data_IF_005718719050
#
_entry.id   IF_005718719050
#
_cell.length_a   1.000
_cell.length_b   1.000
_cell.length_c   1.000
_cell.angle_alpha   90.00
_cell.angle_beta   90.00
_cell.angle_gamma   90.00
#
_symmetry.space_group_name_H-M   'P 1'
#
loop_
_entity.id
_entity.type
_entity.pdbx_description
1 polymer ?
#
# COMPACT_ATOMS: atom_id res chain seq x y z
N UNK A 1 24.28 16.37 14.13
CA UNK A 1 22.62 16.29 14.61
C UNK A 1 22.67 15.36 15.58
N UNK A 2 22.51 15.64 16.90
CA UNK A 2 22.06 14.77 18.31
C UNK A 2 21.01 13.55 18.09
N UNK A 3 21.07 12.68 18.79
CA UNK A 3 19.93 11.85 18.46
C UNK A 3 18.65 12.10 19.15
N UNK A 4 18.68 13.42 20.12
CA UNK A 4 17.71 14.26 21.03
C UNK A 4 16.92 14.94 19.31
N UNK A 5 17.98 16.24 18.62
CA UNK A 5 17.04 16.90 17.66
C UNK A 5 16.34 15.68 16.60
N UNK A 6 16.37 14.48 16.13
CA UNK A 6 15.32 13.79 15.72
C UNK A 6 13.77 13.32 16.24
N UNK A 7 14.50 13.09 17.74
CA UNK A 7 13.33 12.76 18.78
C UNK A 7 12.26 14.10 18.64
N UNK A 8 12.66 15.24 18.82
CA UNK A 8 11.79 16.61 18.69
C UNK A 8 10.95 16.64 17.80
N UNK A 9 11.95 16.53 16.26
CA UNK A 9 10.81 16.07 15.06
C UNK A 9 9.91 15.39 15.13
N UNK A 10 10.09 14.43 15.61
CA UNK A 10 8.97 13.40 15.63
C UNK A 10 8.20 13.50 16.54
N UNK A 11 8.17 14.44 17.62
CA UNK A 11 7.18 14.83 18.43
C UNK A 11 6.33 16.03 17.72
N UNK A 12 7.58 16.43 17.04
CA UNK A 12 6.35 17.99 16.05
C UNK A 12 5.92 17.54 15.12
N UNK A 13 6.38 16.02 14.48
CA UNK A 13 5.18 15.48 13.44
C UNK A 13 3.86 14.76 13.66
N UNK A 14 4.02 14.32 15.18
CA UNK A 14 2.94 13.54 15.93
C UNK A 14 2.24 15.07 16.50
N UNK A 15 2.68 15.76 17.07
CA UNK A 15 1.72 16.85 18.13
C UNK A 15 1.22 17.77 17.23
N UNK A 16 1.94 18.23 16.27
CA UNK A 16 1.86 19.29 15.81
C UNK A 16 1.14 19.11 14.11
N UNK A 17 1.67 18.31 13.21
CA UNK A 17 1.39 18.16 12.35
C UNK A 17 0.29 16.89 12.17
N UNK A 18 0.08 15.69 13.32
CA UNK A 18 -1.13 14.87 13.23
C UNK A 18 -0.67 13.57 12.12
N UNK A 19 0.86 14.12 11.80
CA UNK A 19 1.01 12.60 10.92
C UNK A 19 1.14 11.15 11.23
N UNK A 20 0.52 10.17 10.43
CA UNK A 20 0.61 9.10 10.78
C UNK A 20 2.39 8.10 11.52
N UNK A 21 1.83 7.48 12.31
CA UNK A 21 3.67 6.66 12.74
C UNK A 21 4.32 6.48 11.23
N UNK A 22 3.77 5.97 9.84
CA UNK A 22 4.15 5.57 9.01
C UNK A 22 4.92 6.53 8.40
N UNK A 23 4.21 7.88 8.29
CA UNK A 23 4.68 8.80 7.62
C UNK A 23 6.06 9.45 8.43
N UNK A 24 6.25 9.66 10.09
CA UNK A 24 7.04 9.97 10.81
C UNK A 24 8.61 9.04 10.28
N UNK A 25 7.91 7.68 10.57
CA UNK A 25 9.24 6.87 10.39
C UNK A 25 9.53 7.04 8.79
N UNK A 26 9.06 6.96 8.63
CA UNK A 26 9.46 7.81 6.48
C UNK A 26 9.98 8.86 7.02
N UNK A 27 9.97 10.04 7.64
CA UNK A 27 10.68 11.05 7.32
C UNK A 27 11.80 11.27 8.00
N UNK A 28 12.30 10.53 9.15
CA UNK A 28 12.69 10.35 9.57
C UNK A 28 14.37 9.59 8.97
N UNK A 29 13.96 8.68 8.30
CA UNK A 29 14.83 8.44 7.40
C UNK A 29 14.79 8.59 6.30
N UNK A 30 14.24 9.46 5.49
CA UNK A 30 14.88 10.44 4.59
C UNK A 30 15.69 11.57 4.97
N UNK A 31 15.36 11.93 6.61
CA UNK A 31 16.39 12.95 6.87
C UNK A 31 17.59 12.10 7.38
N UNK A 32 17.63 11.21 7.95
CA UNK A 32 18.95 10.36 8.02
C UNK A 32 19.52 10.17 7.19
N UNK A 33 19.29 9.82 5.86
CA UNK A 33 20.03 9.78 4.35
C UNK A 33 20.61 10.98 4.38
N UNK A 34 19.41 11.98 4.21
CA UNK A 34 20.23 13.25 3.74
C UNK A 34 21.71 13.76 4.72
N UNK A 35 21.21 13.84 5.87
CA UNK A 35 22.61 14.14 6.68
C UNK A 35 23.65 13.33 6.53
N UNK A 36 23.63 11.78 6.32
CA UNK A 36 24.64 11.12 5.97
C UNK A 36 25.18 12.10 4.50
N UNK A 37 24.49 12.06 3.87
CA UNK A 37 24.88 12.93 2.22
C UNK A 37 25.92 13.68 2.62
N UNK A 38 25.21 15.22 3.52
CA UNK A 38 25.88 16.04 3.69
C UNK A 38 27.01 15.91 4.65
N UNK A 39 27.45 14.63 5.46
CA UNK A 39 28.40 14.67 6.18
C UNK A 39 29.49 14.04 5.60
N UNK A 40 28.75 13.44 4.50
CA UNK A 40 30.08 13.02 3.45
C UNK A 40 30.59 13.51 2.23
N UNK A 41 29.97 15.09 2.41
CA UNK A 41 30.36 15.14 1.16
C UNK A 41 30.55 16.98 1.88
N UNK A 42 31.25 16.48 3.37
CA UNK A 42 32.20 17.98 3.93
C UNK A 42 30.98 19.00 4.57
N UNK A 43 29.90 19.29 4.42
CA UNK A 43 28.81 20.17 4.99
C UNK A 43 29.11 19.79 6.20
N UNK A 44 29.17 21.35 7.13
CA UNK A 44 28.59 21.04 8.20
C UNK A 44 27.29 20.82 9.01
N UNK A 45 27.04 19.90 9.76
CA UNK A 45 25.26 19.55 9.84
C UNK A 45 24.91 20.58 10.98
N UNK A 46 25.88 20.74 11.89
CA UNK A 46 25.15 21.90 12.48
C UNK A 46 25.10 23.46 12.21
N UNK A 47 25.60 23.97 11.20
CA UNK A 47 25.44 25.28 10.15
C UNK A 47 24.37 24.80 9.22
N UNK A 48 22.54 24.98 9.86
CA UNK A 48 22.39 24.89 8.95
C UNK A 48 21.90 25.63 7.66
N UNK A 49 22.00 27.16 7.49
CA UNK A 49 22.46 27.94 6.64
C UNK A 49 23.45 27.21 5.40
N UNK A 50 24.77 26.75 5.47
CA UNK A 50 25.36 26.32 4.73
C UNK A 50 24.59 25.24 3.63
N UNK A 51 23.93 24.23 4.03
CA UNK A 51 22.95 23.24 3.58
C UNK A 51 21.32 23.19 3.12
N UNK A 52 21.30 23.98 4.11
CA UNK A 52 19.10 24.34 3.93
C UNK A 52 19.25 25.28 2.74
N UNK A 53 19.83 24.73 1.48
CA UNK A 53 19.76 25.98 0.27
C UNK A 53 19.51 24.89 -1.03
N UNK A 54 18.50 25.64 -2.14
CA UNK A 54 18.08 24.74 -3.20
C UNK A 54 19.14 24.36 -3.68
N UNK A 55 20.45 25.16 -3.81
CA UNK A 55 21.87 24.49 -4.62
C UNK A 55 21.74 22.95 -3.68
N UNK A 56 22.19 23.01 -2.05
CA UNK A 56 22.13 22.00 -1.91
C UNK A 56 21.55 20.47 -1.88
N UNK A 57 20.00 20.90 -1.46
CA UNK A 57 18.86 19.99 -1.92
C UNK A 57 19.02 19.19 -3.34
N UNK A 58 18.79 20.26 -4.75
CA UNK A 58 19.51 19.78 -5.78
C UNK A 58 20.43 19.11 -5.73
N UNK A 59 21.43 18.93 -5.61
CA UNK A 59 22.64 18.16 -5.26
C UNK A 59 22.55 16.63 -5.15
N UNK A 60 21.40 16.93 -3.68
CA UNK A 60 21.20 15.72 -2.95
C UNK A 60 20.17 14.56 -3.97
N UNK A 61 19.28 15.65 -4.73
CA UNK A 61 18.31 15.00 -5.16
C UNK A 61 19.06 14.28 -6.61
N UNK A 62 19.95 15.11 -7.31
CA UNK A 62 21.32 14.28 -8.38
C UNK A 62 21.77 13.10 -7.79
N UNK A 63 22.05 13.36 -6.76
CA UNK A 63 23.12 11.96 -5.84
C UNK A 63 21.53 10.80 -5.63
N UNK A 64 20.22 11.05 -5.04
CA UNK A 64 19.65 10.24 -5.13
C UNK A 64 18.68 9.61 -6.69
N UNK A 65 18.86 10.22 -7.86
CA UNK A 65 18.73 10.22 -9.12
C UNK A 65 19.72 8.90 -9.38
N UNK A 66 20.93 9.43 -9.29
CA UNK A 66 22.14 8.35 -9.02
C UNK A 66 21.92 7.12 -9.16
N UNK A 67 21.50 6.93 -7.46
CA UNK A 67 21.65 5.92 -7.21
C UNK A 67 20.17 5.20 -6.99
N UNK A 68 19.94 5.41 -8.47
CA UNK A 68 17.88 5.23 -9.13
C UNK A 68 17.13 5.14 -7.79
N UNK A 69 16.94 6.25 -6.67
CA UNK A 69 15.73 5.86 -5.96
C UNK A 69 14.55 6.62 -6.98
N UNK A 70 13.49 5.87 -6.45
CA UNK A 70 12.04 6.18 -7.37
C UNK A 70 11.53 7.61 -7.18
N UNK A 71 11.03 8.53 -8.50
CA UNK A 71 10.58 9.67 -8.65
C UNK A 71 9.30 9.42 -7.03
N UNK A 72 9.06 8.53 -6.74
CA UNK A 72 8.17 8.93 -5.42
C UNK A 72 8.89 9.07 -4.14
N UNK A 73 10.11 8.60 -4.08
CA UNK A 73 10.95 8.99 -3.21
C UNK A 73 11.68 10.44 -2.93
N UNK A 74 12.13 10.75 -4.10
CA UNK A 74 12.56 12.31 -4.40
C UNK A 74 11.23 12.70 -3.73
N UNK A 75 9.79 12.64 -4.35
CA UNK A 75 8.78 13.82 -4.12
C UNK A 75 8.76 13.59 -2.67
N UNK A 76 8.86 12.47 -1.92
CA UNK A 76 8.45 12.32 -0.77
C UNK A 76 9.80 13.17 0.28
N UNK A 77 11.37 12.94 0.05
CA UNK A 77 12.35 13.49 0.35
C UNK A 77 12.12 15.22 0.16
N UNK A 78 11.71 15.58 -0.68
CA UNK A 78 11.33 17.04 -1.07
C UNK A 78 10.27 17.70 0.31
N UNK A 79 9.30 16.79 0.23
CA UNK A 79 8.24 17.11 1.15
C UNK A 79 8.57 16.95 2.77
N UNK A 80 9.84 16.04 2.89
CA UNK A 80 10.11 15.80 4.65
C UNK A 80 10.86 17.05 4.74
N UNK A 81 11.86 17.41 3.25
CA UNK A 81 13.03 19.11 3.41
C UNK A 81 12.05 20.20 3.58
N UNK A 82 10.91 20.07 3.32
CA UNK A 82 9.73 21.56 3.54
C UNK A 82 9.46 21.31 4.96
N UNK A 83 8.87 20.08 5.65
CA UNK A 83 8.57 19.97 6.67
C UNK A 83 9.23 19.90 7.74
N UNK A 84 10.87 19.69 7.74
CA UNK A 84 11.94 19.55 8.71
C UNK A 84 12.27 21.53 8.23
N UNK A 85 12.11 21.97 7.05
CA UNK A 85 12.35 23.85 7.45
C UNK A 85 11.47 24.58 8.01
N UNK A 86 9.83 23.91 7.55
CA UNK A 86 9.19 24.20 8.87
C UNK A 86 9.16 24.23 10.40
N UNK A 87 9.42 22.90 10.45
CA UNK A 87 10.14 22.95 11.99
C UNK A 87 11.36 23.76 12.92
N UNK A 88 11.95 23.85 11.84
CA UNK A 88 13.02 24.71 12.40
C UNK A 88 12.95 26.04 12.43
N UNK A 89 12.08 26.39 11.55
CA UNK A 89 11.56 28.11 11.46
C UNK A 89 10.65 28.14 13.11
N UNK A 90 9.49 27.19 13.26
CA UNK A 90 8.25 26.95 14.33
C UNK A 90 9.52 26.95 15.51
N UNK A 91 10.63 26.60 15.65
CA UNK A 91 11.24 26.61 16.42
C UNK A 91 12.46 27.66 16.98
N UNK A 92 12.06 28.71 16.01
CA UNK A 92 13.13 29.65 15.75
C UNK A 92 14.64 29.57 15.49
N UNK A 93 14.83 28.25 15.49
CA UNK A 93 16.58 27.94 14.56
C UNK A 93 16.90 28.63 13.35
N UNK A 94 15.87 29.05 12.68
CA UNK A 94 16.00 29.52 11.66
C UNK A 94 14.62 30.92 11.03
N UNK A 95 15.62 32.27 10.70
CA UNK A 95 14.77 32.90 10.72
C UNK A 95 13.67 32.93 9.64
N UNK A 96 13.87 33.20 8.53
CA UNK A 96 13.27 32.42 7.41
C UNK A 96 13.62 31.30 6.72
N UNK A 97 12.17 30.98 6.15
CA UNK A 97 12.05 29.52 5.49
C UNK A 97 12.66 29.68 4.15
N UNK A 98 13.93 29.32 3.64
CA UNK A 98 14.48 28.62 2.55
C UNK A 98 13.26 28.90 1.44
N UNK A 99 13.18 28.84 0.31
CA UNK A 99 12.90 29.27 -0.60
C UNK A 99 13.00 27.69 -1.69
N UNK A 100 12.94 26.38 -1.62
CA UNK A 100 13.61 25.23 -2.38
C UNK A 100 12.09 25.09 -3.40
N UNK A 101 12.62 25.22 -4.42
CA UNK A 101 11.30 24.44 -5.31
C UNK A 101 11.90 23.80 -6.55
N UNK A 102 11.53 22.55 -5.90
CA UNK A 102 12.64 21.40 -6.67
C UNK A 102 11.21 20.42 -7.33
N UNK A 103 11.62 20.66 -8.42
CA UNK A 103 10.69 19.99 -9.27
C UNK A 103 11.26 18.67 -9.65
N UNK A 104 10.11 17.70 -9.08
CA UNK A 104 10.55 16.29 -9.29
C UNK A 104 9.46 15.74 -10.76
N UNK A 105 10.28 15.52 -11.83
CA UNK A 105 9.69 14.85 -13.26
C UNK A 105 8.84 13.55 -12.26
N UNK A 106 7.97 13.65 -12.23
CA UNK A 106 7.08 12.18 -12.64
C UNK A 106 7.64 11.40 -13.61
N UNK A 107 7.68 10.14 -13.03
CA UNK A 107 8.46 8.59 -14.05
C UNK A 107 6.82 8.84 -14.94
N UNK A 108 7.16 8.50 -16.27
CA UNK A 108 6.00 8.44 -17.40
C UNK A 108 5.20 7.89 -16.53
N UNK A 109 3.85 8.54 -16.25
CA UNK A 109 2.79 7.14 -15.58
C UNK A 109 2.76 5.82 -16.00
N UNK A 110 2.94 4.89 -15.12
CA UNK A 110 2.97 3.74 -15.26
C UNK A 110 1.95 3.34 -15.08
N UNK A 111 1.34 2.42 -15.93
CA UNK A 111 -0.22 2.01 -16.46
C UNK A 111 -0.03 0.84 -15.34
N UNK A 112 -1.38 1.09 -14.72
CA UNK A 112 -1.78 -0.05 -13.67
C UNK A 112 -1.40 -0.94 -14.15
N UNK A 113 -0.93 -2.09 -13.42
CA UNK A 113 -1.31 -3.55 -13.52
C UNK A 113 -2.53 -4.06 -13.08
N UNK A 114 -3.37 -4.87 -14.16
CA UNK A 114 -4.51 -5.08 -14.00
C UNK A 114 -4.24 -7.27 -14.40
N UNK A 115 -4.63 -7.32 -13.87
CA UNK A 115 -5.00 -9.05 -13.92
C UNK A 115 -6.43 -8.75 -14.55
N UNK A 116 -6.42 -9.58 -15.47
CA UNK A 116 -7.39 -10.23 -16.24
C UNK A 116 -8.48 -11.26 -15.11
N UNK A 117 -10.02 -11.57 -15.99
CA UNK A 117 -11.01 -12.11 -14.56
C UNK A 117 -10.44 -13.68 -14.44
N UNK A 118 -9.56 -13.86 -15.89
CA UNK A 118 -9.45 -15.65 -16.07
C UNK A 118 -7.85 -15.81 -15.09
N UNK A 119 -7.23 -14.36 -14.97
CA UNK A 119 -5.47 -14.50 -14.30
C UNK A 119 -6.05 -14.46 -12.52
N UNK A 120 -7.17 -13.95 -12.19
CA UNK A 120 -7.83 -13.69 -10.80
C UNK A 120 -8.41 -14.90 -10.67
N UNK A 121 -9.08 -15.71 -11.14
CA UNK A 121 -9.62 -16.89 -10.98
C UNK A 121 -8.61 -18.07 -10.83
N UNK A 122 -7.02 -18.18 -11.68
CA UNK A 122 -5.98 -18.75 -11.36
C UNK A 122 -5.78 -18.76 -10.35
N UNK A 123 -5.34 -17.53 -10.18
CA UNK A 123 -5.35 -16.80 -8.61
C UNK A 123 -5.94 -17.73 -7.39
N UNK A 124 -6.93 -17.28 -7.90
CA UNK A 124 -7.58 -17.66 -6.36
C UNK A 124 -7.76 -19.21 -6.19
N UNK A 125 -7.62 -19.99 -7.41
CA UNK A 125 -7.91 -21.65 -7.40
C UNK A 125 -6.57 -21.83 -6.83
N UNK A 126 -6.75 -22.25 -5.26
CA UNK A 126 -5.47 -22.98 -4.62
C UNK A 126 -6.35 -24.21 -3.77
N UNK A 127 -5.28 -25.44 -4.45
CA UNK A 127 -5.63 -26.36 -3.48
C UNK A 127 -5.14 -26.74 -2.26
N UNK A 128 -6.46 -26.97 -1.25
CA UNK A 128 -6.37 -26.39 0.35
C UNK A 128 -5.95 -27.65 0.70
N UNK A 129 -4.41 -28.24 0.57
CA UNK A 129 -4.18 -29.58 1.22
C UNK A 129 -3.48 -29.48 2.68
N UNK A 130 -2.86 -28.29 2.67
CA UNK A 130 -2.47 -27.96 4.18
C UNK A 130 -3.20 -26.54 5.06
N UNK A 131 -3.52 -26.80 6.34
CA UNK A 131 -3.56 -25.20 7.13
C UNK A 131 -2.96 -24.43 6.34
N UNK A 132 -2.13 -23.97 5.92
CA UNK A 132 -1.11 -22.94 5.16
C UNK A 132 -1.70 -22.87 4.01
N UNK A 133 -2.60 -23.92 3.62
CA UNK A 133 -3.08 -23.53 1.80
C UNK A 133 -4.37 -23.06 1.97
N UNK A 134 -5.27 -23.56 3.54
CA UNK A 134 -6.73 -22.89 3.74
C UNK A 134 -6.11 -21.66 4.01
N UNK A 135 -5.07 -20.79 4.99
CA UNK A 135 -5.03 -19.48 5.29
C UNK A 135 -4.83 -18.76 3.81
N UNK A 136 -3.81 -18.81 3.00
CA UNK A 136 -3.22 -18.41 1.61
C UNK A 136 -4.68 -18.14 1.14
N UNK A 137 -5.54 -19.21 0.99
CA UNK A 137 -6.96 -19.46 0.16
C UNK A 137 -7.63 -18.06 0.79
N UNK A 138 -8.12 -18.13 2.20
CA UNK A 138 -8.63 -17.19 2.75
C UNK A 138 -7.99 -15.77 2.39
N UNK A 139 -7.22 -15.47 2.59
CA UNK A 139 -6.42 -14.30 2.41
C UNK A 139 -6.50 -13.95 1.04
N UNK A 140 -6.63 -14.55 -0.20
CA UNK A 140 -6.55 -14.46 -1.33
C UNK A 140 -8.01 -14.17 -1.43
N UNK A 141 -8.78 -14.69 -1.36
CA UNK A 141 -10.53 -14.43 -1.34
C UNK A 141 -10.60 -13.19 -0.82
N UNK A 142 -10.57 -13.06 0.69
CA UNK A 142 -10.84 -11.75 1.38
C UNK A 142 -10.01 -10.85 0.66
N UNK A 143 -8.54 -10.90 0.20
CA UNK A 143 -7.90 -9.36 -0.29
C UNK A 143 -8.86 -9.06 -2.22
N UNK A 144 -9.29 -9.98 -2.57
CA UNK A 144 -10.18 -9.75 -3.76
C UNK A 144 -11.41 -9.27 -3.58
N UNK A 145 -12.13 -10.10 -2.54
CA UNK A 145 -13.65 -9.44 -2.53
C UNK A 145 -13.73 -7.81 -1.84
N UNK A 146 -13.07 -7.43 -1.15
CA UNK A 146 -13.24 -6.11 -0.89
C UNK A 146 -12.43 -5.11 -0.75
N UNK A 147 -10.75 -5.91 -1.23
CA UNK A 147 -9.72 -5.37 -1.73
C UNK A 147 -9.19 -4.63 -0.52
N UNK A 148 -9.13 -5.23 0.80
CA UNK A 148 -8.32 -4.97 2.02
C UNK A 148 -6.44 -4.75 2.06
N UNK A 149 -6.37 -3.71 2.86
CA UNK A 149 -4.69 -3.73 2.51
C UNK A 149 -4.29 -4.68 3.47
N UNK A 150 -2.91 -4.91 3.22
CA UNK A 150 -1.91 -5.55 3.91
C UNK A 150 -1.98 -5.61 5.41
N UNK A 151 -1.88 -4.28 6.08
CA UNK A 151 -1.94 -3.93 7.13
C UNK A 151 -3.15 -4.03 7.87
N UNK A 152 -4.29 -3.45 7.18
CA UNK A 152 -5.26 -3.94 7.28
C UNK A 152 -5.79 -5.51 7.82
N UNK A 153 -5.42 -6.48 7.08
CA UNK A 153 -5.68 -7.82 6.62
C UNK A 153 -5.00 -8.50 8.04
N UNK A 154 -3.44 -7.95 8.06
CA UNK A 154 -2.60 -8.69 9.44
C UNK A 154 -3.04 -8.51 10.56
N UNK A 155 -3.43 -7.41 10.83
CA UNK A 155 -4.35 -6.91 12.01
C UNK A 155 -5.71 -7.44 12.32
N UNK A 156 -6.25 -8.19 11.35
CA UNK A 156 -7.58 -8.68 11.66
C UNK A 156 -7.38 -9.93 13.01
N UNK A 157 -8.26 -9.57 13.70
CA UNK A 157 -8.51 -10.24 14.84
C UNK A 157 -9.82 -11.41 14.60
N UNK A 158 -10.41 -12.43 15.37
CA UNK A 158 -11.24 -13.30 15.18
C UNK A 158 -12.44 -12.99 15.67
N UNK A 159 -12.51 -12.17 16.48
CA UNK A 159 -13.55 -11.09 16.75
C UNK A 159 -14.30 -10.04 16.13
N UNK A 160 -13.28 -9.64 14.95
CA UNK A 160 -13.86 -9.07 13.70
C UNK A 160 -14.69 -9.72 12.99
N UNK A 161 -14.62 -10.89 13.05
CA UNK A 161 -15.16 -11.50 11.95
C UNK A 161 -16.63 -12.52 12.18
N UNK A 162 -17.88 -11.76 11.36
CA UNK A 162 -18.82 -12.66 11.88
C UNK A 162 -19.26 -13.16 10.39
N UNK A 163 -19.49 -14.34 10.11
CA UNK A 163 -19.40 -15.46 9.13
C UNK A 163 -20.99 -15.54 8.94
N UNK A 164 -21.88 -15.85 10.35
CA UNK A 164 -23.16 -15.83 9.95
C UNK A 164 -24.11 -14.62 9.27
N UNK A 165 -23.69 -13.56 9.49
CA UNK A 165 -23.96 -12.45 8.70
C UNK A 165 -23.18 -12.02 7.52
N UNK A 166 -21.75 -12.49 7.30
CA UNK A 166 -21.29 -12.51 6.71
C UNK A 166 -20.54 -10.65 6.35
N UNK A 167 -20.10 -10.22 7.26
CA UNK A 167 -19.12 -8.85 7.26
C UNK A 167 -17.59 -9.29 8.01
N UNK A 168 -16.97 -8.04 7.85
CA UNK A 168 -15.82 -8.00 8.59
C UNK A 168 -15.81 -6.73 9.43
N UNK A 169 -15.52 -6.25 10.44
CA UNK A 169 -15.04 -5.14 10.98
C UNK A 169 -13.56 -5.01 11.43
N UNK A 170 -13.08 -4.00 10.71
CA UNK A 170 -11.58 -3.53 10.82
C UNK A 170 -11.67 -2.03 11.24
N UNK A 171 -10.30 -1.94 12.23
CA UNK A 171 -9.72 -0.31 12.63
C UNK A 171 -9.22 0.05 11.80
N UNK A 172 -9.62 1.29 11.16
CA UNK A 172 -9.27 2.47 10.40
C UNK A 172 -8.87 3.60 10.40
N UNK A 173 -7.59 3.90 11.25
CA UNK A 173 -7.44 5.18 11.93
C UNK A 173 -8.07 5.03 13.62
N UNK A 174 -9.15 6.23 13.40
CA UNK A 174 -9.85 6.21 14.98
C UNK A 174 -11.28 5.86 14.37
N UNK A 175 -11.80 5.35 13.51
CA UNK A 175 -13.29 4.80 13.36
C UNK A 175 -12.53 3.22 13.46
N UNK A 176 -13.85 2.46 13.24
CA UNK A 176 -14.45 1.07 12.56
C UNK A 176 -14.98 1.52 11.25
N UNK A 177 -14.52 0.04 10.12
CA UNK A 177 -15.09 0.11 9.22
C UNK A 177 -15.50 -1.57 8.98
N UNK A 178 -17.10 -1.59 8.38
CA UNK A 178 -17.42 -2.80 8.67
C UNK A 178 -18.06 -3.05 6.88
N UNK A 179 -17.60 -3.97 6.46
CA UNK A 179 -17.54 -4.58 4.89
C UNK A 179 -17.84 -5.86 4.92
N UNK A 180 -19.34 -6.00 4.16
CA UNK A 180 -19.59 -7.03 3.94
C UNK A 180 -19.03 -8.20 2.77
N UNK A 181 -18.99 -9.21 3.16
CA UNK A 181 -18.43 -10.55 2.72
C UNK A 181 -19.30 -10.97 1.54
N UNK A 182 -18.26 -11.85 -0.09
CA UNK A 182 -19.21 -12.44 -1.04
C UNK A 182 -18.73 -13.88 -0.18
N UNK A 183 -19.78 -14.85 -0.72
CA UNK A 183 -19.87 -16.44 -0.21
C UNK A 183 -18.57 -17.26 -0.44
N UNK A 184 -17.77 -16.61 -1.54
CA UNK A 184 -16.81 -17.31 -1.68
C UNK A 184 -15.52 -16.75 -0.47
N UNK A 185 -15.35 -15.71 -0.32
CA UNK A 185 -14.54 -15.28 1.27
C UNK A 185 -15.54 -15.98 2.56
N UNK A 186 -16.43 -16.19 2.60
CA UNK A 186 -16.87 -16.44 3.52
C UNK A 186 -16.65 -17.72 3.82
N UNK A 187 -17.17 -18.97 2.59
CA UNK A 187 -16.11 -20.26 2.59
C UNK A 187 -14.98 -20.31 2.87
N UNK A 188 -14.09 -19.64 2.29
CA UNK A 188 -13.34 -19.76 2.22
C UNK A 188 -12.22 -19.54 4.06
N UNK A 189 -12.89 -18.65 4.60
CA UNK A 189 -12.56 -18.43 6.22
C UNK A 189 -12.85 -18.84 6.81
N UNK A 190 -14.33 -19.68 6.85
CA UNK A 190 -14.84 -20.95 7.33
C UNK A 190 -14.13 -22.05 7.26
N UNK A 191 -13.80 -22.48 6.10
CA UNK A 191 -12.87 -23.56 5.41
C UNK A 191 -11.54 -23.79 6.63
N UNK A 192 -11.09 -22.43 6.47
CA UNK A 192 -9.45 -21.78 7.32
C UNK A 192 -9.88 -22.80 8.97
N UNK A 193 -10.85 -21.74 9.14
CA UNK A 193 -11.29 -21.87 11.07
C UNK A 193 -11.76 -23.43 11.37
N UNK A 194 -12.06 -23.86 10.91
CA UNK A 194 -12.32 -25.49 10.89
C UNK A 194 -11.10 -26.29 10.31
N UNK A 195 -9.92 -26.18 9.54
CA UNK A 195 -8.93 -26.74 9.35
C UNK A 195 -8.04 -26.46 10.81
N UNK A 196 -7.88 -24.68 11.19
CA UNK A 196 -7.51 -24.57 12.84
C UNK A 196 -7.83 -24.97 13.98
N UNK A 197 -9.24 -25.69 13.75
CA UNK A 197 -9.99 -26.23 15.36
C UNK A 197 -9.45 -27.81 14.88
N UNK A 198 -9.38 -28.45 13.85
CA UNK A 198 -9.19 -30.15 13.34
C UNK A 198 -7.79 -29.76 13.70
N UNK A 199 -6.72 -29.21 13.83
CA UNK A 199 -5.33 -29.27 13.90
C UNK A 199 -5.38 -28.52 15.09
N UNK A 200 -6.06 -28.83 15.96
CA UNK A 200 -6.16 -27.86 17.79
C UNK A 200 -5.17 -26.85 17.85
N UNK A 201 -5.68 -26.10 16.49
CA UNK A 201 -4.59 -24.65 17.09
C UNK A 201 -5.40 -23.58 18.10
N UNK A 202 -4.70 -23.66 19.38
CA UNK A 202 -5.53 -22.97 20.52
C UNK A 202 -5.76 -21.39 19.55
N UNK A 203 -7.06 -20.44 19.71
CA UNK A 203 -7.49 -19.32 19.25
C UNK A 203 -8.70 -18.72 20.38
N UNK A 204 -8.33 -17.80 20.25
CA UNK A 204 -9.33 -16.97 21.44
C UNK A 204 -9.78 -15.50 20.42
N UNK A 205 -10.77 -15.10 21.07
CA UNK A 205 -11.39 -13.87 20.24
C UNK A 205 -10.33 -12.79 20.11
N UNK A 206 -9.52 -12.27 21.04
CA UNK A 206 -8.46 -11.55 20.58
C UNK A 206 -6.78 -12.11 19.32
N UNK A 207 -6.92 -14.16 19.09
CA UNK A 207 -6.03 -13.42 18.22
C UNK A 207 -5.85 -13.29 16.89
N UNK A 208 -5.05 -13.34 16.21
CA UNK A 208 -5.18 -12.53 14.72
C UNK A 208 -5.79 -13.51 13.95
N UNK A 209 -6.66 -13.16 13.20
CA UNK A 209 -7.58 -14.20 12.14
C UNK A 209 -6.65 -15.06 11.33
N UNK A 210 -5.21 -14.57 11.23
CA UNK A 210 -4.23 -15.40 10.32
C UNK A 210 -3.10 -15.63 10.96
N UNK A 211 -2.74 -16.59 11.23
CA UNK A 211 -2.12 -17.16 11.91
C UNK A 211 -0.27 -17.88 10.96
N UNK A 212 0.52 -17.32 11.27
CA UNK A 212 1.73 -18.03 11.16
C UNK A 212 1.85 -19.57 11.50
N UNK A 213 3.20 -19.94 11.22
CA UNK A 213 3.10 -21.32 12.13
C UNK A 213 3.65 -21.62 13.65
N UNK A 214 4.21 -20.94 14.00
CA UNK A 214 3.85 -20.68 15.27
C UNK A 214 2.51 -20.55 15.99
N UNK A 215 1.10 -20.64 15.47
CA UNK A 215 0.36 -19.74 16.04
C UNK A 215 0.14 -18.63 16.12
N UNK A 216 1.17 -17.43 16.02
CA UNK A 216 0.71 -15.71 15.97
C UNK A 216 0.60 -15.49 14.52
N UNK A 217 -0.35 -14.24 14.82
CA UNK A 217 0.04 -13.50 13.86
C UNK A 217 0.68 -13.06 12.31
N UNK A 218 0.59 -13.41 11.59
CA UNK A 218 1.56 -13.57 9.96
C UNK A 218 2.15 -11.40 10.37
N UNK A 219 3.03 -11.70 9.94
CA UNK A 219 4.46 -10.26 9.62
C UNK A 219 3.78 -10.12 8.36
N UNK A 220 4.21 -8.58 8.39
CA UNK A 220 3.84 -8.10 6.81
C UNK A 220 4.62 -8.61 6.03
N UNK A 221 5.73 -9.31 6.33
CA UNK A 221 6.81 -10.04 5.42
C UNK A 221 6.42 -11.62 4.74
N UNK A 222 5.81 -12.03 6.10
CA UNK A 222 4.87 -13.41 5.52
C UNK A 222 3.63 -13.52 4.73
N UNK A 223 2.69 -12.28 5.27
CA UNK A 223 2.07 -11.90 3.95
C UNK A 223 2.65 -11.46 2.58
N UNK A 224 3.72 -10.87 2.41
CA UNK A 224 4.31 -10.62 1.27
C UNK A 224 4.77 -11.62 0.59
N UNK A 225 5.22 -13.30 1.61
CA UNK A 225 5.93 -14.18 0.90
C UNK A 225 5.15 -14.95 -0.02
N UNK A 226 3.29 -15.00 0.80
CA UNK A 226 1.99 -15.83 0.41
C UNK A 226 1.74 -15.20 -1.34
N UNK A 227 1.61 -13.76 -1.68
CA UNK A 227 1.74 -13.44 -2.83
C UNK A 227 2.69 -13.49 -3.59
N UNK A 228 4.09 -14.20 -3.24
CA UNK A 228 5.23 -14.36 -4.19
C UNK A 228 5.34 -15.68 -4.21
N UNK A 229 5.06 -16.20 -3.45
CA UNK A 229 4.70 -17.54 -3.97
C UNK A 229 4.16 -18.26 -4.86
N UNK A 230 2.76 -17.47 -4.84
CA UNK A 230 1.85 -18.30 -5.69
C UNK A 230 1.72 -17.44 -7.14
N UNK A 231 2.59 -16.02 -7.30
CA UNK A 231 3.02 -15.78 -8.51
C UNK A 231 4.11 -16.71 -9.22
N UNK A 232 5.15 -17.17 -7.61
CA UNK A 232 6.39 -18.43 -8.53
C UNK A 232 5.38 -19.45 -9.12
N UNK A 233 4.56 -19.98 -8.32
CA UNK A 233 3.58 -21.32 -8.70
C UNK A 233 2.77 -21.35 -9.82
N UNK A 234 2.21 -19.52 -10.77
CA UNK A 234 1.74 -19.20 -11.72
C UNK A 234 2.66 -19.42 -12.91
N UNK A 235 3.58 -18.88 -12.68
CA UNK A 235 4.86 -17.92 -13.60
C UNK A 235 4.07 -16.69 -14.17
N UNK A 236 3.42 -15.91 -13.13
CA UNK A 236 3.20 -14.72 -13.55
C UNK A 236 3.76 -13.91 -14.09
N UNK A 237 3.63 -13.24 -15.28
CA UNK A 237 4.97 -12.32 -15.32
C UNK A 237 4.15 -10.81 -15.10
N UNK A 238 3.18 -10.92 -14.60
CA UNK A 238 2.33 -9.37 -14.24
C UNK A 238 3.43 -9.86 -12.57
N UNK A 239 3.65 -8.83 -12.36
CA UNK A 239 3.99 -8.63 -10.34
C UNK A 239 2.72 -8.95 -9.74
N UNK A 240 2.31 -10.09 -8.77
CA UNK A 240 0.92 -10.27 -8.17
C UNK A 240 2.00 -9.78 -6.51
N UNK A 241 1.06 -8.38 -6.51
CA UNK A 241 1.26 -7.95 -4.65
C UNK A 241 0.08 -7.32 -4.74
N UNK A 242 -0.32 -7.01 -3.15
CA UNK A 242 -1.82 -6.62 -3.02
C UNK A 242 -2.26 -5.63 -3.66
N UNK A 243 -1.54 -4.15 -3.95
CA UNK A 243 -1.83 -2.85 -4.79
C UNK A 243 -2.31 -3.25 -5.98
N UNK A 244 -1.63 -4.56 -6.99
CA UNK A 244 -2.24 -4.86 -8.26
C UNK A 244 -3.39 -5.39 -8.05
N UNK A 245 -3.24 -6.29 -7.00
CA UNK A 245 -4.79 -6.94 -6.79
C UNK A 245 -6.09 -6.25 -6.38
N UNK A 246 -5.79 -5.40 -6.05
CA UNK A 246 -7.00 -4.22 -5.60
C UNK A 246 -7.44 -3.48 -6.75
N UNK A 247 -5.83 -2.83 -7.34
CA UNK A 247 -6.31 -2.56 -8.88
C UNK A 247 -7.47 -3.03 -9.90
N UNK A 248 -6.86 -4.53 -9.98
CA UNK A 248 -8.28 -5.17 -10.63
C UNK A 248 -9.51 -5.52 -10.02
N UNK A 249 -9.39 -5.57 -8.50
CA UNK A 249 -10.82 -5.55 -7.83
C UNK A 249 -11.79 -4.06 -8.44
N UNK A 250 -10.67 -3.04 -8.29
CA UNK A 250 -11.49 -1.83 -8.44
C UNK A 250 -11.94 -1.27 -9.87
N UNK A 251 -11.18 -2.18 -10.84
CA UNK A 251 -11.24 -2.20 -12.47
C UNK A 251 -12.53 -3.20 -12.86
N UNK A 252 -12.61 -4.60 -12.13
CA UNK A 252 -13.37 -4.72 -12.65
C UNK A 252 -14.96 -4.51 -11.95
N UNK A 253 -15.35 -4.19 -10.98
CA UNK A 253 -16.22 -3.34 -10.36
C UNK A 253 -16.93 -2.30 -11.15
N UNK A 254 -15.95 -1.50 -11.75
CA UNK A 254 -15.77 -0.18 -12.63
C UNK A 254 -16.44 -0.89 -14.40
N UNK A 255 -16.11 -2.02 -14.51
CA UNK A 255 -16.33 -2.57 -15.71
C UNK A 255 -17.88 -3.00 -15.59
N UNK A 256 -18.01 -3.80 -14.05
CA UNK A 256 -19.71 -4.46 -13.84
C UNK A 256 -20.38 -3.31 -13.87
N UNK A 257 -20.15 -1.59 -14.55
CA UNK A 257 -20.90 -0.55 -13.92
C UNK A 257 -21.38 -0.18 -12.46
N UNK A 258 -20.70 -0.81 -11.14
CA UNK A 258 -20.77 -0.57 -10.06
C UNK A 258 -20.63 0.95 -10.25
N UNK A 259 -21.30 2.16 -9.27
CA UNK A 259 -21.32 3.36 -9.42
C UNK A 259 -20.18 3.74 -8.14
N UNK A 260 -19.34 4.19 -9.01
CA UNK A 260 -17.96 5.09 -8.48
C UNK A 260 -17.94 6.04 -6.99
N UNK A 261 -18.74 5.78 -6.23
CA UNK A 261 -19.07 5.62 -5.02
C UNK A 261 -19.25 4.85 -4.35
N UNK A 262 -19.89 3.91 -4.74
CA UNK A 262 -19.90 2.46 -4.16
C UNK A 262 -18.33 1.68 -4.16
N UNK A 263 -17.93 1.85 -5.36
CA UNK A 263 -16.18 1.22 -5.32
C UNK A 263 -15.69 2.19 -4.43
N UNK A 264 -15.61 3.62 -4.25
CA UNK A 264 -14.55 4.25 -3.12
C UNK A 264 -15.19 4.01 -1.74
N UNK A 265 -16.49 3.63 -1.80
CA UNK A 265 -16.69 2.59 -0.24
C UNK A 265 -16.14 1.57 -0.15
N UNK A 266 -16.76 0.98 -1.27
CA UNK A 266 -15.60 -0.82 -0.80
C UNK A 266 -14.12 -0.82 -0.99
N UNK A 267 -13.19 0.24 -1.73
CA UNK A 267 -12.01 0.18 -1.34
C UNK A 267 -11.79 1.06 -0.39
N UNK A 268 -12.54 1.50 0.78
CA UNK A 268 -12.15 2.89 1.99
C UNK A 268 -11.35 3.88 0.96
N UNK A 269 -11.47 4.66 0.06
CA UNK A 269 -11.14 5.49 -0.26
C UNK A 269 -11.37 7.12 0.36
N UNK A 270 -10.80 7.69 0.94
CA UNK A 270 -11.04 8.74 1.71
C UNK A 270 -11.13 10.13 0.10
N UNK A 271 -10.75 10.02 -0.87
CA UNK A 271 -11.17 11.31 -1.90
C UNK A 271 -11.33 9.91 -3.04
N UNK A 272 -12.27 10.41 -4.10
CA UNK A 272 -13.08 9.96 -5.45
C UNK A 272 -11.78 10.64 -6.29
N UNK A 273 -10.69 10.96 -6.57
CA UNK A 273 -9.73 11.68 -7.11
C UNK A 273 -8.75 10.48 -7.12
N UNK A 274 -8.35 9.62 -6.12
CA UNK A 274 -7.89 8.39 -5.92
C UNK A 274 -7.81 7.00 -7.21
N UNK A 275 -9.90 7.82 -7.79
CA UNK A 275 -10.27 6.87 -8.65
C UNK A 275 -10.13 6.96 -10.07
N UNK A 276 -9.02 8.44 -10.19
CA UNK A 276 -9.13 9.03 -11.44
C UNK A 276 -8.11 7.55 -12.47
N UNK A 277 -7.10 6.93 -12.00
CA UNK A 277 -5.91 6.00 -11.95
C UNK A 277 -7.03 4.88 -12.39
N UNK A 278 -8.12 4.65 -12.27
CA UNK A 278 -9.35 3.26 -12.56
C UNK A 278 -9.35 3.75 -13.52
N UNK A 279 -10.37 5.37 -13.59
CA UNK A 279 -11.21 5.34 -14.58
C UNK A 279 -10.00 5.72 -16.27
N UNK A 280 -8.97 5.97 -15.94
CA UNK A 280 -8.01 6.02 -17.44
C UNK A 280 -8.21 4.33 -17.66
N UNK A 281 -7.35 3.66 -16.81
CA UNK A 281 -7.38 2.33 -17.21
C UNK A 281 -8.92 1.72 -17.58
N UNK A 282 -9.69 1.83 -17.02
CA UNK A 282 -10.82 1.40 -17.80
C UNK A 282 -11.28 1.99 -19.03
N UNK A 283 -11.07 2.79 -19.48
CA UNK A 283 -11.07 3.77 -20.60
C UNK A 283 -10.22 2.92 -21.62
N UNK A 284 -9.26 2.95 -21.22
CA UNK A 284 -7.76 1.99 -22.17
C UNK A 284 -8.71 0.92 -22.48
N UNK A 285 -8.44 0.28 -21.59
CA UNK A 285 -9.07 -0.93 -22.07
C UNK A 285 -10.71 -1.53 -22.64
N UNK A 286 -11.64 -0.38 -21.99
CA UNK A 286 -12.78 -0.32 -23.03
C UNK A 286 -12.43 0.09 -24.63
N UNK A 287 -11.38 1.12 -25.22
CA UNK A 287 -11.26 1.77 -25.95
C UNK A 287 -10.56 0.17 -26.80
N UNK A 288 -9.38 -0.53 -26.33
CA UNK A 288 -9.12 -1.95 -26.89
C UNK A 288 -9.91 -2.96 -27.06
N UNK A 289 -11.27 -3.06 -26.59
CA UNK A 289 -11.46 -3.85 -26.52
C UNK A 289 -12.84 -3.66 -27.84
N UNK A 290 -12.92 -2.54 -28.03
CA UNK A 290 -13.57 -1.79 -29.18
C UNK A 290 -12.77 -2.39 -30.26
N UNK A 291 -11.97 -1.73 -30.46
CA UNK A 291 -10.89 -2.01 -31.81
C UNK A 291 -10.93 -3.73 -32.12
N UNK A 292 -10.90 -4.66 -31.02
CA UNK A 292 -11.21 -5.93 -31.12
C UNK A 292 -12.53 -6.49 -32.33
N UNK A 293 -13.45 -5.58 -31.07
CA UNK A 293 -14.79 -6.42 -31.90
C UNK A 293 -15.05 -5.86 -33.34
N UNK A 294 -14.33 -4.74 -33.90
CA UNK A 294 -14.69 -4.49 -34.63
C UNK A 294 -13.41 -3.59 -35.66
N UNK A 295 -12.53 -5.09 -35.66
CA UNK A 295 -11.45 -5.35 -36.43
C UNK A 295 -11.66 -5.66 -38.04
N UNK A 296 -11.24 -5.28 -38.91
CA UNK A 296 -11.62 -5.53 -40.19
C UNK A 296 -12.10 -6.61 -40.38
N UNK A 297 -10.76 -7.52 -39.96
CA UNK A 297 -10.73 -9.07 -40.46
C UNK A 297 -11.65 -9.89 -39.84
N UNK A 298 -12.57 -9.54 -39.12
CA UNK A 298 -13.99 -10.04 -38.73
C UNK A 298 -15.01 -10.07 -39.62
N UNK A 299 -14.96 -9.46 -40.66
CA UNK A 299 -16.29 -8.99 -41.32
C UNK A 299 -15.37 -9.61 -42.80
N UNK A 300 -14.19 -10.45 -42.78
CA UNK A 300 -13.95 -11.21 -43.46
C UNK A 300 -13.79 -12.70 -43.26
N UNK A 301 -15.09 -13.12 -42.65
CA UNK A 301 -15.17 -14.63 -42.29
C UNK A 301 -16.63 -14.93 -42.93
#
# INVERSE_FOLDING_TARGET
MNKNDFKDFQNYLIDKKHFSSNTVNSYERDLRKLFIYLDSNGYDCDDIRSWLTEVCINNYMEYLRDNKYSAATLARTVSTVHVYSEYLFDKNIIKDKPQIDIKITKDAEHDLVIFTRYEIAQILDIDTLTLNDFRDKAIFELSYSIGIKPTECINLEMKDVNLEIGYIKYRKQDSYRTVALNTESIEAIRNYLDALKKHKVPISEESKLFLNHDGEGISRQGYWKIFKKRQKELELTKELNTMNFRNSLAVHLLEDNVPIQDVQEILGLKNIHSLKSYIKSLKKTKAIKRMFSNHPRKAMK
#
